data_IF_566470633820
#
_entry.id   IF_566470633820
#
_cell.length_a   1.000
_cell.length_b   1.000
_cell.length_c   1.000
_cell.angle_alpha   90.00
_cell.angle_beta   90.00
_cell.angle_gamma   90.00
#
_symmetry.space_group_name_H-M   'P 1'
#
loop_
_entity.id
_entity.type
_entity.pdbx_description
1 polymer ?
#
# COMPACT_ATOMS: atom_id res chain seq x y z
N UNK A 1 -3.47 26.25 25.82
CA UNK A 1 -4.06 24.74 26.49
C UNK A 1 -2.89 24.02 26.65
N UNK A 2 -2.64 23.91 28.24
CA UNK A 2 -1.71 23.00 28.51
C UNK A 2 -2.09 21.00 28.72
N UNK A 3 -1.37 20.52 27.58
CA UNK A 3 -1.68 19.24 27.25
C UNK A 3 -1.64 18.42 28.38
N UNK A 4 -0.34 18.58 29.48
CA UNK A 4 -0.02 17.19 30.23
C UNK A 4 -1.52 17.69 31.19
N UNK A 5 -1.66 18.36 31.42
CA UNK A 5 -2.72 18.58 32.78
C UNK A 5 -4.50 17.92 31.81
N UNK A 6 -4.71 18.49 30.58
CA UNK A 6 -5.46 17.37 29.57
C UNK A 6 -5.87 15.96 30.30
N UNK A 7 -4.13 15.37 29.27
CA UNK A 7 -3.79 13.56 29.23
C UNK A 7 -4.44 13.52 30.61
N UNK A 8 -4.05 14.32 32.29
CA UNK A 8 -3.99 13.60 33.45
C UNK A 8 -5.29 13.54 33.95
N UNK A 9 -6.07 14.55 33.51
CA UNK A 9 -7.99 14.72 33.94
C UNK A 9 -8.54 13.10 32.70
N UNK A 10 -7.64 13.07 31.79
CA UNK A 10 -8.48 12.01 30.97
C UNK A 10 -8.13 10.30 31.34
N UNK A 11 -7.11 10.22 31.68
CA UNK A 11 -6.59 9.03 32.57
C UNK A 11 -7.25 8.83 33.96
N UNK A 12 -7.69 10.13 35.02
CA UNK A 12 -7.83 10.09 36.30
C UNK A 12 -9.94 10.01 36.44
N UNK A 13 -10.25 10.16 35.18
CA UNK A 13 -11.95 9.81 34.26
C UNK A 13 -11.87 8.57 33.41
N UNK A 14 -11.20 7.60 33.74
CA UNK A 14 -10.86 6.45 32.97
C UNK A 14 -11.46 6.50 31.46
N UNK A 15 -11.61 7.75 30.96
CA UNK A 15 -11.55 8.61 29.45
C UNK A 15 -10.92 7.40 28.81
N UNK A 16 -9.80 6.87 28.23
CA UNK A 16 -8.85 6.81 28.02
C UNK A 16 -9.48 5.83 26.78
N UNK A 17 -9.32 6.01 25.59
CA UNK A 17 -9.34 5.53 24.82
C UNK A 17 -8.70 4.03 24.65
N UNK A 18 -9.00 2.58 24.63
CA UNK A 18 -8.10 1.26 25.25
C UNK A 18 -7.93 0.99 23.92
N UNK A 19 -7.19 1.26 23.04
CA UNK A 19 -6.40 0.94 21.72
C UNK A 19 -6.58 -0.37 22.25
N UNK A 20 -7.05 -1.77 21.19
CA UNK A 20 -6.99 -3.04 21.20
C UNK A 20 -5.67 -3.15 20.57
N UNK A 21 -4.82 -3.87 22.01
CA UNK A 21 -3.24 -4.17 20.91
C UNK A 21 -3.59 -5.28 20.08
N UNK A 22 -3.12 -5.56 18.90
CA UNK A 22 -3.80 -6.71 18.20
C UNK A 22 -2.14 -7.62 18.41
N UNK A 23 -2.47 -9.03 19.31
CA UNK A 23 -1.75 -10.00 19.28
C UNK A 23 -1.52 -10.77 17.87
N UNK A 24 -0.11 -10.58 18.05
CA UNK A 24 0.45 -11.31 16.15
C UNK A 24 0.99 -12.45 16.61
N UNK A 25 0.52 -13.25 15.65
CA UNK A 25 0.44 -14.64 15.34
C UNK A 25 1.31 -14.94 14.48
N UNK A 26 2.69 -16.08 14.48
CA UNK A 26 2.78 -16.80 13.32
C UNK A 26 4.39 -16.24 13.71
N UNK A 27 5.45 -17.13 13.29
CA UNK A 27 7.13 -17.30 13.10
C UNK A 27 6.93 -17.65 11.53
N UNK A 28 7.51 -16.70 10.88
CA UNK A 28 8.46 -17.02 9.51
C UNK A 28 9.68 -16.11 10.30
N UNK A 29 10.97 -16.91 9.01
CA UNK A 29 12.50 -16.77 9.27
C UNK A 29 12.79 -14.76 9.32
N UNK A 30 13.53 -14.14 10.40
CA UNK A 30 13.45 -12.95 10.11
C UNK A 30 14.72 -12.56 9.69
N UNK A 31 14.99 -12.25 8.03
CA UNK A 31 15.61 -12.00 7.78
C UNK A 31 15.67 -9.99 7.27
N UNK A 32 16.81 -9.62 7.55
CA UNK A 32 16.23 -8.15 7.31
C UNK A 32 16.74 -7.95 5.33
N UNK A 33 15.71 -7.35 4.83
CA UNK A 33 15.63 -7.47 3.49
C UNK A 33 16.99 -6.46 3.33
N UNK A 34 17.89 -6.31 2.32
CA UNK A 34 18.81 -5.06 1.66
C UNK A 34 18.30 -4.18 1.31
N UNK A 35 18.45 -3.04 1.47
CA UNK A 35 17.90 -2.26 0.82
C UNK A 35 18.21 -2.31 -1.04
N UNK A 36 17.29 -1.37 -1.85
CA UNK A 36 17.66 -1.15 -2.67
C UNK A 36 18.32 -0.19 -3.07
N UNK A 37 19.04 -0.45 -4.32
CA UNK A 37 19.79 0.61 -4.95
C UNK A 37 19.74 1.00 -5.89
N UNK A 38 19.19 0.10 -6.79
CA UNK A 38 18.91 0.64 -8.30
C UNK A 38 17.19 0.60 -8.58
N UNK A 39 16.78 1.80 -9.45
CA UNK A 39 15.52 0.82 -10.10
C UNK A 39 15.33 -0.43 -10.38
N UNK A 40 13.68 -0.43 -10.19
CA UNK A 40 13.55 -1.51 -10.58
C UNK A 40 13.90 -3.48 -9.16
N UNK A 41 14.83 -3.06 -8.44
CA UNK A 41 15.50 -3.68 -8.19
C UNK A 41 14.37 -4.49 -6.62
N UNK A 42 13.57 -3.40 -5.80
CA UNK A 42 12.41 -3.42 -5.18
C UNK A 42 11.57 -2.11 -5.54
N UNK A 43 10.27 -3.36 -5.90
CA UNK A 43 8.84 -2.47 -5.85
C UNK A 43 8.13 -2.66 -4.45
N UNK A 44 7.79 -1.75 -3.56
CA UNK A 44 7.07 -1.96 -2.38
C UNK A 44 5.09 -1.56 -3.32
N UNK A 45 4.22 -2.78 -2.23
CA UNK A 45 2.66 -2.41 -2.69
C UNK A 45 2.16 -2.15 -1.06
N UNK A 46 1.31 -1.61 -1.82
CA UNK A 46 0.02 -0.94 -0.24
C UNK A 46 -1.58 -1.29 -0.68
N UNK A 47 -2.75 -1.41 -0.03
CA UNK A 47 -3.46 -0.79 0.15
C UNK A 47 -4.41 0.04 0.63
N UNK A 48 -4.96 0.87 -0.08
CA UNK A 48 -5.57 1.69 0.19
C UNK A 48 -7.35 2.24 0.40
N UNK A 49 -8.00 2.65 1.33
CA UNK A 49 -9.16 2.57 0.98
C UNK A 49 -9.47 3.63 1.15
N UNK A 50 -10.57 4.34 0.41
CA UNK A 50 -11.91 5.34 0.28
C UNK A 50 -13.09 5.17 0.10
N UNK A 51 -13.71 6.10 0.28
CA UNK A 51 -15.27 6.06 0.23
C UNK A 51 -15.78 6.91 -1.35
N UNK A 52 -16.86 6.63 -1.97
CA UNK A 52 -17.62 7.37 -2.58
C UNK A 52 -18.86 8.15 -1.93
N UNK A 53 -18.98 9.15 -2.53
CA UNK A 53 -19.84 9.85 -2.34
C UNK A 53 -21.61 9.26 -1.62
N UNK A 54 -21.80 8.50 -1.83
CA UNK A 54 -22.78 7.13 -1.85
C UNK A 54 -22.39 6.56 -0.48
N UNK A 55 -20.83 6.78 0.19
CA UNK A 55 -20.57 5.94 1.51
C UNK A 55 -19.75 4.52 0.90
N UNK A 56 -20.42 3.88 -0.37
CA UNK A 56 -19.75 2.76 -0.86
C UNK A 56 -18.11 2.53 -0.88
N UNK A 57 -17.40 2.14 -0.22
CA UNK A 57 -16.27 1.36 0.07
C UNK A 57 -15.56 1.07 -1.43
N UNK A 58 -14.40 1.85 -1.74
CA UNK A 58 -13.25 1.71 -2.90
C UNK A 58 -11.87 1.20 -2.03
N UNK A 59 -11.21 0.48 -2.87
CA UNK A 59 -10.08 0.11 -2.55
C UNK A 59 -8.39 0.64 -3.38
N UNK A 60 -7.68 0.95 -3.58
CA UNK A 60 -6.45 1.37 -4.25
C UNK A 60 -5.47 0.89 -3.85
N UNK A 61 -5.44 -0.09 -5.29
CA UNK A 61 -3.87 -0.60 -4.77
C UNK A 61 -2.70 0.17 -5.14
N UNK A 62 -1.57 0.59 -4.54
CA UNK A 62 -0.26 0.90 -4.64
C UNK A 62 0.93 0.21 -5.38
N UNK A 63 1.62 0.94 -6.27
CA UNK A 63 2.61 0.29 -6.70
C UNK A 63 3.59 1.08 -6.67
N UNK A 64 5.02 1.00 -6.17
CA UNK A 64 5.93 2.22 -6.23
C UNK A 64 6.95 1.39 -6.06
N UNK A 65 7.89 1.77 -6.94
CA UNK A 65 9.83 2.00 -6.85
C UNK A 65 9.76 2.37 -5.85
N UNK A 66 10.86 1.58 -5.13
CA UNK A 66 11.81 1.64 -4.05
C UNK A 66 12.62 3.09 -3.96
N UNK A 67 13.40 3.08 -4.98
CA UNK A 67 14.47 3.73 -5.26
C UNK A 67 14.18 5.31 -6.51
N UNK A 68 13.98 5.35 -7.70
CA UNK A 68 12.83 6.00 -8.37
C UNK A 68 11.39 6.96 -7.62
N UNK A 69 11.23 6.49 -7.00
CA UNK A 69 9.92 6.91 -6.20
C UNK A 69 8.38 6.95 -7.40
N UNK A 70 9.24 6.49 -8.06
CA UNK A 70 7.81 6.20 -9.69
C UNK A 70 6.73 5.13 -9.19
N UNK A 71 5.55 5.56 -9.41
CA UNK A 71 4.46 4.67 -9.40
C UNK A 71 4.05 4.07 -10.86
N UNK A 72 4.86 2.75 -11.08
CA UNK A 72 4.28 2.02 -12.29
C UNK A 72 2.65 1.67 -12.50
N UNK A 73 1.82 1.37 -11.63
CA UNK A 73 0.56 1.86 -11.52
C UNK A 73 -0.07 1.68 -10.40
N UNK A 74 -1.31 2.24 -10.40
CA UNK A 74 -2.47 2.47 -9.15
C UNK A 74 -3.53 2.33 -9.64
N UNK A 75 -4.01 1.35 -8.81
CA UNK A 75 -5.45 0.52 -9.42
C UNK A 75 -6.38 0.40 -8.29
N UNK A 76 -7.78 0.68 -9.06
CA UNK A 76 -8.77 1.49 -7.96
C UNK A 76 -10.02 0.20 -8.47
N UNK A 77 -10.57 -0.52 -7.32
CA UNK A 77 -11.70 -1.01 -7.23
C UNK A 77 -12.57 -1.60 -6.03
N UNK A 78 -13.71 -1.85 -5.63
CA UNK A 78 -14.32 -2.34 -4.78
C UNK A 78 -13.99 -3.44 -3.97
N UNK A 79 -13.20 -4.38 -4.34
CA UNK A 79 -12.71 -5.53 -4.21
C UNK A 79 -11.06 -6.25 -5.10
N UNK A 80 -10.33 -5.99 -4.68
CA UNK A 80 -8.43 -6.35 -5.63
C UNK A 80 -8.04 -7.54 -4.78
N UNK A 81 -8.67 -9.06 -5.78
CA UNK A 81 -8.73 -10.09 -5.38
C UNK A 81 -7.49 -10.39 -5.67
N UNK A 82 -6.70 -12.00 -5.57
CA UNK A 82 -5.56 -11.84 -6.14
C UNK A 82 -5.37 -12.34 -7.55
N UNK A 83 -6.56 -13.13 -8.30
CA UNK A 83 -6.14 -13.08 -9.68
C UNK A 83 -6.46 -11.58 -10.39
N UNK A 84 -6.82 -10.59 -9.44
CA UNK A 84 -6.95 -8.92 -10.07
C UNK A 84 -5.48 -8.38 -10.08
N UNK A 85 -4.66 -8.65 -9.15
CA UNK A 85 -3.42 -8.06 -9.10
C UNK A 85 -2.71 -8.94 -9.64
N UNK A 86 -2.68 -10.47 -10.00
CA UNK A 86 -1.96 -10.74 -11.30
C UNK A 86 -2.03 -10.17 -12.72
N UNK A 87 -3.44 -10.08 -12.90
CA UNK A 87 -3.81 -9.05 -14.18
C UNK A 87 -2.90 -7.76 -14.35
N UNK A 88 -2.99 -7.36 -13.25
CA UNK A 88 -2.21 -5.86 -13.12
C UNK A 88 -0.92 -6.27 -13.32
N UNK A 89 -0.08 -7.09 -13.08
CA UNK A 89 1.48 -7.80 -13.06
C UNK A 89 1.34 -7.91 -14.12
N UNK A 90 0.61 -8.65 -14.97
CA UNK A 90 0.92 -9.25 -16.38
C UNK A 90 1.02 -7.74 -17.13
N UNK A 91 0.28 -6.76 -17.19
CA UNK A 91 0.34 -5.62 -17.88
C UNK A 91 1.49 -4.86 -17.16
N UNK A 92 1.81 -4.82 -16.03
CA UNK A 92 3.33 -3.76 -15.90
C UNK A 92 4.24 -4.89 -16.47
N UNK A 93 4.61 -6.12 -16.73
CA UNK A 93 5.38 -7.21 -17.05
C UNK A 93 5.30 -6.36 -18.54
N UNK A 94 4.84 -6.05 -19.69
CA UNK A 94 4.68 -5.74 -20.88
C UNK A 94 5.25 -4.47 -21.10
N UNK A 95 4.60 -3.54 -20.26
CA UNK A 95 4.88 -1.94 -20.09
C UNK A 95 5.88 -1.38 -19.60
N UNK A 96 6.36 -1.88 -18.81
CA UNK A 96 7.47 -1.17 -17.37
C UNK A 96 9.14 -2.51 -17.41
N UNK A 97 8.34 -3.66 -17.17
CA UNK A 97 9.29 -4.74 -16.94
C UNK A 97 8.23 -5.48 -15.20
N UNK A 98 9.58 -6.04 -14.81
CA UNK A 98 9.39 -6.51 -13.46
C UNK A 98 10.11 -6.11 -12.65
N UNK A 99 10.10 -6.02 -10.97
CA UNK A 99 11.20 -5.67 -10.18
C UNK A 99 11.73 -7.00 -9.91
N UNK A 100 12.72 -7.31 -9.47
CA UNK A 100 13.43 -8.33 -8.65
C UNK A 100 12.96 -9.11 -7.36
N UNK A 101 12.70 -8.08 -7.06
CA UNK A 101 11.92 -8.04 -4.99
C UNK A 101 10.75 -7.57 -4.89
N UNK A 102 9.77 -7.82 -4.28
CA UNK A 102 8.14 -7.68 -4.15
C UNK A 102 8.17 -7.25 -2.60
N UNK A 103 8.41 -6.24 -1.84
CA UNK A 103 7.59 -5.75 -0.79
C UNK A 103 6.34 -5.95 -0.80
N UNK A 104 5.58 -6.70 0.18
CA UNK A 104 4.18 -7.15 0.06
C UNK A 104 3.89 -6.94 1.82
N UNK A 105 2.99 -6.03 2.31
CA UNK A 105 2.30 -6.26 3.92
C UNK A 105 1.81 -7.57 4.06
N UNK A 106 1.78 -7.89 4.97
CA UNK A 106 0.82 -9.25 5.50
C UNK A 106 -0.22 -9.22 5.73
N UNK A 107 -1.11 -8.46 5.12
CA UNK A 107 -2.91 -8.31 4.41
C UNK A 107 -2.98 -9.48 3.88
N UNK A 108 -4.74 -10.30 4.62
CA UNK A 108 -4.75 -10.63 4.23
C UNK A 108 -5.12 -10.61 2.73
N UNK A 109 -5.14 -9.68 1.91
CA UNK A 109 -5.23 -9.30 0.58
C UNK A 109 -4.35 -10.27 -0.19
N UNK A 110 -3.11 -10.07 0.56
CA UNK A 110 -2.05 -10.09 0.24
C UNK A 110 -1.12 -11.59 0.27
N UNK A 111 -1.88 -12.36 0.87
CA UNK A 111 -1.06 -13.76 1.23
C UNK A 111 -2.20 -14.74 0.44
N UNK A 112 -2.15 -14.42 -1.16
CA UNK A 112 -3.10 -14.87 -1.84
C UNK A 112 -2.26 -16.23 -2.32
N UNK A 113 -2.76 -17.01 -2.83
CA UNK A 113 -2.01 -18.38 -3.29
C UNK A 113 -1.70 -18.05 -5.01
N UNK A 114 -2.62 -17.51 -5.54
CA UNK A 114 -2.42 -16.45 -6.96
C UNK A 114 -1.25 -15.44 -6.89
N UNK A 115 -1.30 -14.72 -5.70
CA UNK A 115 0.48 -14.03 -6.10
C UNK A 115 1.56 -14.43 -6.03
N UNK A 116 2.09 -15.39 -5.16
CA UNK A 116 2.52 -16.50 -4.52
C UNK A 116 2.87 -17.45 -5.80
N UNK A 117 1.84 -18.46 -6.73
CA UNK A 117 2.48 -18.90 -7.44
C UNK A 117 2.95 -17.69 -9.26
N UNK A 118 2.27 -16.58 -9.39
CA UNK A 118 2.75 -15.56 -10.24
C UNK A 118 4.35 -15.45 -9.87
N UNK A 119 4.34 -14.99 -8.30
CA UNK A 119 6.21 -14.12 -8.42
C UNK A 119 7.05 -15.61 -8.64
N UNK A 120 6.81 -16.83 -7.84
CA UNK A 120 7.43 -18.44 -8.58
C UNK A 120 7.64 -18.28 -9.85
N UNK A 121 6.45 -18.22 -10.45
CA UNK A 121 7.01 -18.53 -11.93
C UNK A 121 7.45 -17.29 -12.62
N UNK A 122 7.95 -16.19 -12.13
CA UNK A 122 7.99 -15.30 -13.13
C UNK A 122 9.77 -14.77 -12.18
N UNK A 123 10.04 -15.71 -11.77
CA UNK A 123 11.23 -15.29 -10.64
C UNK A 123 11.39 -13.92 -9.43
N UNK A 124 10.15 -14.14 -9.43
CA UNK A 124 10.65 -12.58 -8.26
C UNK A 124 10.57 -13.00 -7.00
N UNK A 125 11.18 -12.40 -5.71
CA UNK A 125 10.91 -12.77 -4.37
C UNK A 125 10.08 -11.98 -4.13
N UNK A 126 9.17 -12.59 -3.15
CA UNK A 126 8.74 -11.92 -2.48
C UNK A 126 8.98 -11.53 -0.66
N UNK A 127 9.16 -10.29 -0.39
CA UNK A 127 9.26 -10.69 0.98
C UNK A 127 8.06 -9.71 1.57
N UNK A 128 7.98 -10.41 2.33
CA UNK A 128 7.11 -10.15 3.73
C UNK A 128 7.60 -9.43 4.85
N UNK A 129 6.40 -8.04 4.95
CA UNK A 129 7.16 -7.17 6.10
C UNK A 129 6.98 -8.19 7.69
N UNK A 130 8.30 -7.08 8.10
CA UNK A 130 8.22 -7.97 9.50
C UNK A 130 7.00 -7.13 10.79
N UNK A 131 6.59 -8.34 11.43
CA UNK A 131 5.70 -7.74 12.38
C UNK A 131 6.27 -7.05 13.31
N UNK A 132 5.86 -6.16 13.20
CA UNK A 132 6.68 -4.43 14.22
C UNK A 132 7.97 -3.81 13.61
N UNK A 133 8.00 -3.50 12.23
CA UNK A 133 8.75 -3.13 11.92
C UNK A 133 8.48 -2.11 10.93
N UNK A 134 7.61 -1.17 10.90
CA UNK A 134 6.92 -0.17 10.41
C UNK A 134 8.15 0.32 9.21
N UNK A 135 9.48 0.69 9.75
CA UNK A 135 10.86 0.97 8.49
C UNK A 135 10.84 -0.22 7.37
N UNK A 136 10.14 -1.19 7.90
CA UNK A 136 10.34 -2.10 6.26
C UNK A 136 8.91 -1.38 4.95
N UNK A 137 8.32 -0.57 5.29
CA UNK A 137 7.25 -0.39 4.57
C UNK A 137 7.10 1.44 4.24
N UNK A 138 8.56 2.34 4.86
CA UNK A 138 7.92 3.43 4.87
C UNK A 138 8.03 3.95 3.69
N UNK A 139 8.67 3.66 2.62
CA UNK A 139 8.62 4.69 1.09
C UNK A 139 7.13 4.07 0.67
N UNK A 140 6.25 2.99 0.97
CA UNK A 140 4.88 2.94 0.55
C UNK A 140 4.33 3.87 1.23
N UNK A 141 4.82 3.79 2.41
CA UNK A 141 3.68 4.55 3.76
C UNK A 141 4.05 6.22 3.02
N UNK A 142 5.51 6.22 2.79
CA UNK A 142 5.33 8.11 2.43
C UNK A 142 4.22 8.50 1.02
N UNK A 143 4.45 7.52 0.50
CA UNK A 143 3.60 7.65 -1.21
C UNK A 143 2.38 7.63 -0.98
N UNK A 144 1.98 6.74 -0.08
CA UNK A 144 -0.07 6.54 0.24
C UNK A 144 0.07 8.15 1.15
N UNK A 145 0.70 8.23 1.80
CA UNK A 145 0.16 9.69 2.63
C UNK A 145 0.34 10.90 1.82
N UNK A 146 1.35 10.89 0.86
CA UNK A 146 1.36 12.09 0.07
C UNK A 146 -0.04 11.93 -1.19
N UNK A 147 -0.08 10.68 -1.97
CA UNK A 147 -1.15 10.25 -2.75
C UNK A 147 -2.45 10.44 -1.79
N UNK A 148 -2.50 10.58 -0.67
CA UNK A 148 -3.53 10.93 -0.20
C UNK A 148 -4.03 12.06 0.10
N UNK A 149 -2.83 12.90 0.74
CA UNK A 149 -3.34 14.55 0.71
C UNK A 149 -3.52 15.57 -0.96
N UNK A 150 -2.55 14.22 -1.51
CA UNK A 150 -2.92 15.30 -3.06
C UNK A 150 -3.97 14.77 -3.94
N UNK A 151 -4.22 14.01 -4.15
CA UNK A 151 -5.60 13.04 -4.90
C UNK A 151 -6.67 12.92 -3.93
N UNK A 152 -6.55 11.84 -2.78
CA UNK A 152 -7.93 11.16 -2.50
C UNK A 152 -8.73 12.32 -1.69
N UNK A 153 -8.03 13.37 -0.76
CA UNK A 153 -8.78 13.94 -0.18
C UNK A 153 -9.06 15.40 -0.79
N UNK A 154 -8.59 15.57 -1.86
CA UNK A 154 -8.83 16.83 -2.52
C UNK A 154 -9.98 16.46 -3.83
N UNK A 155 -10.59 15.30 -3.59
CA UNK A 155 -11.57 15.03 -4.44
C UNK A 155 -12.76 13.86 -3.96
N UNK A 156 -13.98 13.85 -4.29
CA UNK A 156 -15.38 13.97 -4.01
C UNK A 156 -15.43 12.76 -4.99
N UNK A 157 -15.53 11.37 -5.20
CA UNK A 157 -15.61 10.53 -6.27
C UNK A 157 -17.05 10.27 -6.26
N UNK A 158 -18.07 10.24 -7.22
CA UNK A 158 -19.47 10.20 -7.48
C UNK A 158 -19.16 8.63 -7.73
N UNK A 159 -18.39 8.44 -8.55
CA UNK A 159 -17.99 7.00 -9.18
C UNK A 159 -16.46 6.27 -8.98
N UNK A 160 -16.46 5.02 -9.56
CA UNK A 160 -15.48 4.18 -9.35
C UNK A 160 -14.47 4.79 -10.46
N UNK A 161 -15.40 4.77 -11.88
CA UNK A 161 -14.74 4.99 -13.41
C UNK A 161 -14.17 6.48 -12.89
N UNK A 162 -14.90 7.36 -12.60
CA UNK A 162 -13.82 8.66 -12.27
C UNK A 162 -12.44 8.57 -11.59
N UNK A 163 -12.92 7.97 -10.15
CA UNK A 163 -11.86 7.68 -9.27
C UNK A 163 -11.13 7.10 -10.37
N UNK A 164 -10.93 6.13 -10.68
CA UNK A 164 -9.77 5.43 -12.15
C UNK A 164 -9.45 5.96 -12.75
N UNK A 165 -9.81 7.19 -13.66
CA UNK A 165 -9.62 8.12 -14.36
C UNK A 165 -8.91 9.84 -13.75
N UNK A 166 -9.20 9.97 -12.33
CA UNK A 166 -8.45 11.22 -11.58
C UNK A 166 -6.83 10.27 -11.29
N UNK A 167 -6.84 9.31 -10.57
CA UNK A 167 -6.03 8.77 -10.39
C UNK A 167 -4.84 8.55 -10.76
N UNK A 168 -5.52 7.58 -12.13
CA UNK A 168 -4.55 7.51 -13.18
C UNK A 168 -3.86 8.67 -14.11
N UNK A 169 -4.12 9.60 -13.83
CA UNK A 169 -4.45 11.05 -14.44
C UNK A 169 -3.17 11.84 -14.00
N UNK A 170 -3.95 12.00 -12.30
CA UNK A 170 -2.76 12.32 -11.32
C UNK A 170 -1.31 11.52 -11.47
N UNK A 171 -1.26 9.98 -11.45
CA UNK A 171 0.40 9.55 -11.25
C UNK A 171 0.61 9.87 -12.74
N UNK A 172 0.07 9.75 -14.69
CA UNK A 172 0.67 9.77 -15.34
C UNK A 172 1.86 11.70 -14.73
N UNK A 173 0.68 12.47 -14.65
CA UNK A 173 1.75 13.67 -14.14
C UNK A 173 2.30 13.92 -13.36
N UNK A 174 2.70 12.75 -12.30
CA UNK A 174 3.56 12.32 -11.24
C UNK A 174 5.40 11.66 -12.09
N UNK A 175 4.90 11.41 -13.26
CA UNK A 175 5.87 10.72 -14.10
C UNK A 175 6.43 11.47 -15.22
N UNK A 176 5.97 13.10 -15.18
CA UNK A 176 6.34 13.58 -16.66
C UNK A 176 7.48 14.78 -16.17
N UNK A 177 7.33 15.01 -14.92
CA UNK A 177 8.23 16.12 -13.68
C UNK A 177 9.76 15.48 -13.59
#
# INVERSE_FOLDING_TARGET
MNHKRVYRLYREEDLAIRTKHRKKRVSLPRVTPAPAERPNERWSLDFLADNLVDGRRFRVLTIVDNVSRVSPAIEVDVSIKGDHVVAVWDRLKQRVGLPQRLAVNNGPEFISKALDAWAYRNGITLEFSRLGKPTDHAYVESFNGHFRQECLDQHWFATRTEAREVIEAGRVEDHEE
#
